data_IF_649263146236
#
_entry.id   IF_649263146236
#
_cell.length_a   1.000
_cell.length_b   1.000
_cell.length_c   1.000
_cell.angle_alpha   90.00
_cell.angle_beta   90.00
_cell.angle_gamma   90.00
#
_symmetry.space_group_name_H-M   'P 1'
#
loop_
_entity.id
_entity.type
_entity.pdbx_description
1 polymer ?
#
# COMPACT_ATOMS: atom_id res chain seq x y z
N UNK A 1 -40.21 -31.13 -1.34
CA UNK A 1 -39.35 -30.61 -0.03
C UNK A 1 -37.99 -30.30 -0.67
N UNK A 2 -38.44 -29.08 -0.73
CA UNK A 2 -37.11 -28.21 -1.66
C UNK A 2 -36.31 -27.74 -0.27
N UNK A 3 -35.35 -28.17 0.15
CA UNK A 3 -34.43 -27.46 0.92
C UNK A 3 -33.50 -26.06 0.30
N UNK A 4 -34.03 -24.52 0.32
CA UNK A 4 -33.72 -23.57 0.34
C UNK A 4 -31.97 -23.09 1.13
N UNK A 5 -30.81 -23.76 0.45
CA UNK A 5 -29.96 -22.79 1.38
C UNK A 5 -29.95 -21.42 0.91
N UNK A 6 -30.42 -20.50 2.04
CA UNK A 6 -30.10 -18.92 2.49
C UNK A 6 -28.57 -19.01 2.30
N UNK A 7 -28.11 -17.98 1.42
CA UNK A 7 -26.94 -17.54 1.27
C UNK A 7 -26.92 -16.40 2.42
N UNK A 8 -25.72 -16.64 3.46
CA UNK A 8 -25.44 -15.87 4.50
C UNK A 8 -24.80 -14.60 4.55
N UNK A 9 -25.64 -13.54 4.32
CA UNK A 9 -25.18 -11.89 4.06
C UNK A 9 -23.99 -11.70 5.00
N UNK A 10 -22.44 -11.10 4.08
CA UNK A 10 -21.59 -10.86 4.75
C UNK A 10 -21.93 -9.95 5.65
N UNK A 11 -21.51 -9.44 7.04
CA UNK A 11 -21.85 -8.53 8.22
C UNK A 11 -21.03 -8.07 8.03
N UNK A 12 -21.14 -6.71 7.13
CA UNK A 12 -20.46 -5.60 6.98
C UNK A 12 -20.79 -4.88 8.71
N UNK A 13 -19.66 -5.44 9.86
CA UNK A 13 -19.71 -4.48 10.84
C UNK A 13 -18.57 -3.54 10.31
N UNK A 14 -19.12 -1.91 11.14
CA UNK A 14 -18.46 -1.22 11.03
C UNK A 14 -17.21 -1.11 11.63
N UNK A 15 -15.80 -1.01 10.91
CA UNK A 15 -14.81 -0.78 12.19
C UNK A 15 -15.06 -0.09 13.21
N UNK A 16 -14.86 -0.66 14.42
CA UNK A 16 -14.82 -0.56 15.39
C UNK A 16 -13.55 -0.06 16.40
N UNK A 17 -13.08 1.34 16.27
CA UNK A 17 -12.07 1.97 15.89
C UNK A 17 -11.17 1.51 17.78
N UNK A 18 -10.65 0.48 18.35
CA UNK A 18 -9.83 0.40 19.25
C UNK A 18 -8.33 -0.77 18.70
N UNK A 19 -8.32 -1.35 17.69
CA UNK A 19 -7.11 -1.44 17.55
C UNK A 19 -6.75 -1.40 15.64
N UNK A 20 -5.01 -1.36 16.08
CA UNK A 20 -4.99 -1.20 14.43
C UNK A 20 -4.88 -2.53 14.00
N UNK A 21 -4.72 -2.72 12.51
CA UNK A 21 -4.87 -3.69 11.53
C UNK A 21 -3.77 -4.11 11.68
N UNK A 22 -3.05 -5.81 12.02
CA UNK A 22 -1.97 -6.17 12.20
C UNK A 22 -1.73 -7.56 10.76
N UNK A 23 -0.96 -7.70 10.22
CA UNK A 23 -0.42 -8.30 9.17
C UNK A 23 0.78 -9.02 9.03
N UNK A 24 0.66 -10.15 9.05
CA UNK A 24 1.70 -11.39 9.70
C UNK A 24 2.28 -11.46 7.77
N UNK A 25 3.50 -10.99 7.77
CA UNK A 25 4.35 -10.94 6.46
C UNK A 25 4.82 -11.80 6.15
N UNK A 26 4.45 -13.07 5.18
CA UNK A 26 5.42 -14.30 5.28
C UNK A 26 6.69 -13.95 4.55
N UNK A 27 7.62 -14.88 4.81
CA UNK A 27 8.90 -15.18 4.04
C UNK A 27 8.17 -15.66 2.34
N UNK A 28 9.17 -14.96 1.72
CA UNK A 28 8.73 -15.42 0.12
C UNK A 28 9.15 -16.69 -0.24
N UNK A 29 7.78 -17.54 -1.08
CA UNK A 29 8.48 -18.68 -1.47
C UNK A 29 9.94 -18.96 -2.03
N UNK A 30 10.12 -20.30 -1.68
CA UNK A 30 11.55 -20.36 -1.75
C UNK A 30 11.79 -20.89 -3.46
N UNK A 31 10.78 -20.91 -4.11
CA UNK A 31 11.13 -20.81 -5.60
C UNK A 31 11.19 -19.12 -6.15
N UNK A 32 11.22 -18.18 -5.11
CA UNK A 32 11.02 -16.54 -5.40
C UNK A 32 12.42 -16.30 -6.13
N UNK A 33 12.26 -15.54 -7.39
CA UNK A 33 13.68 -15.03 -8.09
C UNK A 33 13.05 -13.53 -8.09
N UNK A 34 12.22 -12.96 -7.29
CA UNK A 34 12.40 -11.07 -7.56
C UNK A 34 11.32 -10.94 -8.33
N UNK A 35 10.86 -11.83 -9.38
CA UNK A 35 10.24 -11.30 -10.66
C UNK A 35 8.87 -10.54 -10.45
N UNK A 36 8.54 -9.29 -10.81
CA UNK A 36 7.59 -9.31 -10.82
C UNK A 36 5.94 -9.49 -10.76
N UNK A 37 5.87 -10.36 -12.21
CA UNK A 37 4.95 -10.82 -12.95
C UNK A 37 4.84 -12.87 -12.38
N UNK A 38 6.16 -13.17 -11.66
CA UNK A 38 5.55 -13.89 -10.76
C UNK A 38 4.84 -14.81 -10.48
N UNK A 39 4.56 -16.19 -10.85
CA UNK A 39 2.87 -17.18 -10.67
C UNK A 39 3.16 -17.09 -8.81
N UNK A 40 4.28 -17.14 -8.28
CA UNK A 40 4.50 -17.25 -6.76
C UNK A 40 3.72 -16.38 -6.27
N UNK A 41 3.20 -15.09 -6.77
CA UNK A 41 2.25 -14.11 -5.95
C UNK A 41 0.99 -15.08 -5.52
N UNK A 42 0.77 -15.48 -6.38
CA UNK A 42 -0.46 -16.25 -6.26
C UNK A 42 -0.89 -16.98 -4.94
N UNK A 43 0.35 -17.49 -4.86
CA UNK A 43 0.54 -18.66 -3.10
C UNK A 43 0.91 -17.40 -2.46
N UNK A 44 1.13 -16.12 -2.01
CA UNK A 44 1.03 -15.39 -0.89
C UNK A 44 -0.34 -14.57 -0.65
N UNK A 45 -0.49 -14.81 0.15
CA UNK A 45 -2.06 -14.58 1.21
C UNK A 45 -2.08 -12.78 0.70
N UNK A 46 -2.77 -12.21 0.02
CA UNK A 46 -3.75 -11.13 0.26
C UNK A 46 -3.64 -10.34 1.10
N UNK A 47 -3.45 -9.08 1.96
CA UNK A 47 -4.18 -8.20 2.93
C UNK A 47 -6.09 -7.90 2.63
N UNK A 48 -6.55 -7.98 3.38
CA UNK A 48 -8.21 -7.90 3.63
C UNK A 48 -8.50 -6.38 2.42
N UNK A 49 -9.46 -6.96 1.98
CA UNK A 49 -10.11 -5.64 0.68
C UNK A 49 -9.62 -4.84 1.39
N UNK A 50 -9.20 -3.03 0.57
CA UNK A 50 -9.20 -1.69 0.94
C UNK A 50 -10.59 -1.55 1.34
N UNK A 51 -10.00 -0.43 2.22
CA UNK A 51 -11.78 0.25 3.02
C UNK A 51 -11.67 1.35 2.14
N UNK A 52 -12.62 2.23 2.22
CA UNK A 52 -12.43 3.34 2.06
C UNK A 52 -11.71 4.58 3.11
N UNK A 53 -11.10 5.30 2.85
CA UNK A 53 -10.33 6.45 3.73
C UNK A 53 -10.56 6.61 5.03
N UNK A 54 -12.55 7.07 5.13
CA UNK A 54 -12.73 7.20 6.33
C UNK A 54 -12.95 5.77 7.17
N UNK A 55 -12.59 4.61 6.93
CA UNK A 55 -13.57 3.47 7.08
C UNK A 55 -14.89 2.79 6.82
N UNK A 56 -15.70 3.77 6.12
CA UNK A 56 -17.30 3.64 6.37
C UNK A 56 -17.52 2.03 5.41
N UNK A 57 -17.03 1.63 3.84
CA UNK A 57 -17.11 0.72 3.29
C UNK A 57 -16.19 0.52 2.35
N UNK A 58 -16.23 -0.94 1.83
CA UNK A 58 -15.16 -1.45 0.90
C UNK A 58 -14.77 -0.07 -0.34
N UNK A 59 -13.47 -0.37 -1.29
CA UNK A 59 -13.69 0.48 -1.84
C UNK A 59 -14.54 0.16 -3.39
N UNK A 60 -14.53 0.40 -4.53
CA UNK A 60 -15.37 0.26 -5.17
C UNK A 60 -14.27 -0.11 -6.33
N UNK A 61 -13.27 0.35 -6.39
CA UNK A 61 -11.93 0.26 -7.00
C UNK A 61 -11.12 -0.48 -6.68
N UNK A 62 -11.40 -2.10 -6.32
CA UNK A 62 -10.56 -2.62 -5.34
C UNK A 62 -9.04 -2.90 -5.57
N UNK A 63 -8.26 -3.17 -4.64
CA UNK A 63 -7.04 -3.19 -4.56
C UNK A 63 -6.83 -4.63 -3.64
N UNK A 64 -5.72 -5.69 -4.52
CA UNK A 64 -5.52 -6.62 -3.67
C UNK A 64 -3.93 -6.88 -3.42
N UNK A 65 -3.58 -6.18 -2.22
CA UNK A 65 -1.97 -5.65 -1.91
C UNK A 65 -1.68 -7.60 -1.47
N UNK A 66 -0.29 -7.58 -1.88
CA UNK A 66 0.38 -8.81 -1.37
C UNK A 66 1.68 -8.33 -0.75
N UNK A 67 2.38 -8.88 0.32
CA UNK A 67 3.67 -8.48 0.81
C UNK A 67 4.64 -10.19 1.23
N UNK A 68 5.47 -10.11 0.81
CA UNK A 68 6.96 -11.10 0.95
C UNK A 68 7.83 -10.73 1.56
N UNK A 69 8.74 -11.00 2.26
CA UNK A 69 10.41 -11.00 2.27
C UNK A 69 11.31 -11.71 2.50
N UNK A 70 12.31 -11.68 2.22
CA UNK A 70 13.68 -12.05 2.34
C UNK A 70 14.74 -11.13 2.85
N UNK A 71 16.12 -12.05 3.32
CA UNK A 71 16.76 -11.56 4.08
C UNK A 71 17.31 -10.29 3.57
N UNK A 72 17.12 -9.60 2.39
CA UNK A 72 17.55 -8.76 2.25
C UNK A 72 16.57 -7.34 1.33
N UNK A 73 14.78 -8.14 1.55
CA UNK A 73 14.23 -7.35 0.69
C UNK A 73 12.67 -7.47 1.16
N UNK A 74 11.94 -6.38 1.34
CA UNK A 74 10.27 -6.29 1.16
C UNK A 74 10.30 -6.31 -0.44
N UNK A 75 8.88 -7.41 -0.31
CA UNK A 75 8.03 -7.32 -2.06
C UNK A 75 6.71 -6.73 -1.23
N UNK A 76 6.76 -6.02 -2.19
CA UNK A 76 4.96 -5.35 -2.06
C UNK A 76 4.72 -5.73 -3.41
N UNK A 77 3.78 -6.45 -4.17
CA UNK A 77 2.50 -6.07 -5.27
C UNK A 77 1.38 -5.81 -4.68
N UNK A 78 0.75 -4.83 -5.73
CA UNK A 78 -0.73 -4.20 -5.82
C UNK A 78 -0.79 -5.04 -7.06
N UNK A 79 -2.56 -5.56 -7.11
CA UNK A 79 -3.18 -5.64 -8.08
C UNK A 79 -5.14 -4.88 -8.34
N UNK A 80 -4.66 -3.70 -9.22
CA UNK A 80 -5.64 -2.67 -9.22
C UNK A 80 -6.70 -2.96 -10.10
N UNK A 81 -8.07 -3.30 -9.62
CA UNK A 81 -9.24 -3.02 -10.73
C UNK A 81 -9.58 -1.43 -10.63
N UNK A 82 -9.86 -1.17 -11.95
CA UNK A 82 -9.60 0.28 -12.32
C UNK A 82 -9.90 0.23 -13.86
N UNK A 83 -12.03 0.64 -13.93
CA UNK A 83 -12.19 1.56 -14.86
C UNK A 83 -11.77 2.77 -16.14
N UNK A 84 -11.02 3.26 -15.63
CA UNK A 84 -10.53 4.24 -16.41
C UNK A 84 -8.80 4.47 -16.18
N UNK A 85 -7.74 4.00 -16.35
CA UNK A 85 -7.02 3.83 -15.94
C UNK A 85 -6.03 4.91 -16.54
N UNK A 86 -5.65 5.58 -15.92
CA UNK A 86 -4.20 6.80 -16.61
C UNK A 86 -3.58 7.92 -15.56
N UNK A 87 -3.03 8.16 -16.39
CA UNK A 87 -1.49 9.04 -15.98
C UNK A 87 -1.08 9.72 -16.97
N UNK A 88 -0.48 11.01 -16.66
CA UNK A 88 0.35 11.80 -17.70
C UNK A 88 2.15 12.00 -16.65
N UNK A 89 2.35 11.74 -15.75
CA UNK A 89 3.64 11.96 -15.12
C UNK A 89 4.50 10.76 -15.64
N UNK A 90 5.47 11.25 -16.31
CA UNK A 90 7.07 10.29 -16.72
C UNK A 90 8.21 10.16 -16.09
N UNK A 91 8.29 11.39 -15.10
CA UNK A 91 9.86 11.33 -14.60
C UNK A 91 9.58 10.87 -13.05
N UNK A 92 10.54 10.34 -12.62
CA UNK A 92 10.69 9.67 -11.08
C UNK A 92 10.23 11.29 -10.09
N UNK A 93 9.68 11.25 -9.08
CA UNK A 93 9.55 12.24 -7.95
C UNK A 93 8.58 13.20 -8.87
N UNK A 94 8.02 13.23 -9.94
CA UNK A 94 6.84 13.51 -10.46
C UNK A 94 5.56 14.11 -9.27
N UNK A 95 4.60 14.54 -8.87
CA UNK A 95 3.50 14.28 -8.38
C UNK A 95 2.51 13.73 -8.64
N UNK A 96 2.52 12.39 -9.06
CA UNK A 96 1.71 11.26 -9.34
C UNK A 96 0.14 11.34 -8.31
N UNK A 97 0.60 11.69 -6.90
CA UNK A 97 -0.40 11.66 -6.08
C UNK A 97 -1.26 12.18 -6.41
N UNK A 98 -1.37 13.60 -7.35
CA UNK A 98 -2.23 14.37 -7.70
C UNK A 98 -2.70 13.61 -8.72
N UNK A 99 -2.81 12.36 -9.40
CA UNK A 99 -3.45 11.47 -10.66
C UNK A 99 -3.68 9.89 -10.17
N UNK A 100 -3.72 8.92 -10.82
CA UNK A 100 -3.71 7.65 -9.90
C UNK A 100 -2.59 6.89 -9.90
N UNK A 101 -2.50 6.20 -8.52
CA UNK A 101 -1.58 5.74 -7.53
C UNK A 101 -2.10 4.54 -6.71
N UNK A 102 -1.13 3.32 -6.53
CA UNK A 102 -0.58 2.87 -5.03
C UNK A 102 0.59 3.39 -4.22
N UNK A 103 0.33 3.35 -2.53
CA UNK A 103 1.50 3.92 -1.73
C UNK A 103 1.42 2.65 -0.91
N UNK A 104 2.57 3.05 0.07
CA UNK A 104 3.20 2.46 0.55
C UNK A 104 4.03 3.50 1.55
N UNK A 105 3.44 3.08 3.33
CA UNK A 105 4.12 4.38 3.88
C UNK A 105 4.75 3.13 4.98
N UNK A 106 5.78 3.17 5.76
CA UNK A 106 6.54 2.40 6.28
C UNK A 106 7.76 3.09 7.10
N UNK A 107 7.90 2.34 7.90
CA UNK A 107 8.97 2.78 9.36
C UNK A 107 9.05 1.46 10.23
N UNK A 108 10.14 1.27 10.71
CA UNK A 108 10.33 0.64 11.59
C UNK A 108 9.74 0.80 12.93
N UNK A 109 9.97 -0.80 13.76
CA UNK A 109 9.36 -0.70 15.12
C UNK A 109 7.96 -0.73 15.04
N UNK A 110 7.31 -0.36 16.54
CA UNK A 110 5.66 -0.37 16.45
C UNK A 110 5.55 0.63 17.16
N UNK A 111 6.12 2.03 17.81
CA UNK A 111 5.97 3.30 17.84
C UNK A 111 5.21 4.02 16.80
N UNK A 112 4.44 5.20 17.42
CA UNK A 112 3.68 5.80 16.51
C UNK A 112 4.63 6.48 15.68
N UNK A 113 5.42 6.47 14.52
CA UNK A 113 6.46 7.30 13.65
C UNK A 113 6.07 8.57 13.73
N UNK A 114 7.33 9.56 13.73
CA UNK A 114 7.39 10.93 13.41
C UNK A 114 8.10 11.19 11.77
N UNK A 115 8.88 9.71 11.93
CA UNK A 115 9.11 9.61 10.53
C UNK A 115 8.82 8.35 9.94
N UNK A 116 8.79 8.37 8.43
CA UNK A 116 8.53 7.56 7.42
C UNK A 116 8.92 7.40 5.96
N UNK A 117 9.17 6.20 5.33
CA UNK A 117 9.20 6.01 4.02
C UNK A 117 8.31 6.35 3.16
N UNK A 118 8.05 7.16 2.07
CA UNK A 118 6.48 7.13 1.03
C UNK A 118 7.26 6.53 -0.13
N UNK A 119 6.71 5.59 -0.95
CA UNK A 119 6.49 5.21 -2.17
C UNK A 119 4.99 4.88 -2.76
N UNK A 120 5.40 5.56 -3.89
CA UNK A 120 3.71 5.85 -4.56
C UNK A 120 4.81 5.33 -5.72
N UNK A 121 3.54 4.13 -6.68
CA UNK A 121 3.36 3.99 -7.73
C UNK A 121 2.19 4.44 -8.58
N UNK A 122 2.86 5.04 -9.90
CA UNK A 122 1.70 4.98 -11.06
C UNK A 122 1.39 4.07 -12.08
N UNK A 123 0.27 3.83 -12.51
CA UNK A 123 -0.08 3.05 -13.57
C UNK A 123 1.02 2.68 -14.48
N UNK A 124 1.47 4.11 -14.88
CA UNK A 124 2.45 4.04 -15.79
C UNK A 124 3.83 3.95 -15.85
N UNK A 125 4.15 3.44 -14.36
CA UNK A 125 5.34 2.85 -13.45
C UNK A 125 6.31 3.97 -13.63
N UNK A 126 5.41 5.06 -12.70
CA UNK A 126 6.60 6.61 -12.15
C UNK A 126 6.23 5.94 -11.29
N UNK A 127 7.67 6.33 -10.40
CA UNK A 127 8.24 6.07 -9.01
C UNK A 127 7.99 7.47 -8.69
N UNK A 128 7.46 7.57 -7.36
CA UNK A 128 7.58 8.41 -6.48
C UNK A 128 8.46 7.95 -5.33
N UNK A 129 9.35 8.49 -4.13
CA UNK A 129 9.77 8.25 -3.14
C UNK A 129 10.38 8.99 -2.41
N UNK A 130 10.05 9.19 -0.82
CA UNK A 130 10.54 10.28 -0.07
C UNK A 130 10.67 10.18 1.30
N UNK A 131 11.42 11.09 1.91
CA UNK A 131 11.42 10.81 3.30
C UNK A 131 10.58 12.10 4.18
N UNK A 132 9.61 11.56 4.93
CA UNK A 132 8.76 12.06 5.46
C UNK A 132 9.13 12.37 6.84
N UNK A 133 9.08 13.91 7.14
CA UNK A 133 9.09 13.87 8.30
C UNK A 133 7.67 14.86 9.36
N UNK A 134 6.66 14.15 9.64
CA UNK A 134 5.62 14.88 10.30
C UNK A 134 5.60 14.79 11.55
N UNK A 135 5.81 15.38 13.11
CA UNK A 135 5.78 15.47 14.27
C UNK A 135 4.28 15.57 14.79
N UNK A 136 3.80 16.27 14.18
CA UNK A 136 2.29 16.88 14.97
C UNK A 136 1.26 16.09 14.35
N UNK A 137 1.30 15.19 12.88
CA UNK A 137 0.29 14.99 11.74
C UNK A 137 -0.45 16.14 11.13
N UNK A 138 0.12 17.05 11.38
CA UNK A 138 -0.68 18.11 10.66
C UNK A 138 0.09 18.61 9.46
N UNK A 139 -0.25 18.69 8.22
CA UNK A 139 0.12 19.02 7.25
C UNK A 139 0.73 20.29 7.06
N UNK A 140 0.97 21.49 7.57
CA UNK A 140 1.50 22.76 7.71
C UNK A 140 2.81 21.92 8.49
N UNK A 141 3.08 21.21 9.24
CA UNK A 141 4.16 21.08 9.93
C UNK A 141 5.33 19.72 9.63
N UNK A 142 4.72 19.10 8.19
CA UNK A 142 5.49 17.90 7.69
C UNK A 142 5.97 18.78 6.45
N UNK A 143 7.21 17.92 6.52
CA UNK A 143 8.30 18.06 5.05
C UNK A 143 8.80 16.55 4.92
N UNK A 144 8.73 16.66 3.55
CA UNK A 144 9.22 16.00 2.49
C UNK A 144 10.33 16.06 2.13
N UNK A 145 11.24 15.20 2.22
CA UNK A 145 12.57 15.25 1.71
C UNK A 145 12.49 14.38 0.70
N UNK A 146 12.27 15.22 -0.69
CA UNK A 146 12.52 14.80 -1.62
C UNK A 146 14.09 14.11 -3.07
N UNK A 147 15.18 14.60 -1.54
CA UNK A 147 16.02 14.51 -2.02
C UNK A 147 16.80 13.26 -1.59
N UNK A 148 15.99 12.49 -0.78
CA UNK A 148 15.95 10.77 -0.66
C UNK A 148 15.63 10.34 -1.53
N UNK A 149 16.94 9.28 -2.10
CA UNK A 149 16.43 7.98 -2.75
C UNK A 149 16.46 6.68 -2.16
N UNK A 150 15.40 5.93 -2.15
CA UNK A 150 15.79 4.38 -2.05
C UNK A 150 16.73 3.68 -2.67
N UNK A 151 17.91 3.76 -2.22
CA UNK A 151 19.02 2.92 -3.04
C UNK A 151 18.56 1.80 -3.41
N UNK A 152 18.89 1.32 -4.60
CA UNK A 152 18.35 -0.14 -5.19
C UNK A 152 17.30 -0.61 -4.93
N UNK A 153 16.04 0.30 -4.98
CA UNK A 153 14.81 -0.26 -5.34
C UNK A 153 14.91 -0.89 -6.90
N UNK A 154 13.95 -1.87 -7.17
CA UNK A 154 13.80 -2.05 -8.05
C UNK A 154 11.79 -2.26 -7.92
N UNK A 155 11.41 -1.62 -8.99
CA UNK A 155 9.92 -1.10 -9.14
C UNK A 155 9.37 -1.53 -9.96
N UNK A 156 8.05 -1.91 -11.30
CA UNK A 156 7.55 -1.92 -12.25
C UNK A 156 5.90 -1.89 -12.19
N UNK A 157 5.46 -1.47 -12.94
CA UNK A 157 4.30 -1.27 -13.46
C UNK A 157 3.76 -1.77 -14.42
N UNK A 158 2.37 -1.87 -15.01
CA UNK A 158 1.97 -2.62 -15.97
C UNK A 158 0.41 -2.67 -16.19
N UNK A 159 -0.25 -2.14 -16.94
CA UNK A 159 -1.60 -1.54 -17.40
C UNK A 159 -2.13 -2.60 -18.53
N UNK A 160 -3.05 -2.83 -18.26
CA UNK A 160 -4.01 -4.01 -19.38
C UNK A 160 -5.70 -3.08 -19.30
N UNK A 161 -5.85 -2.13 -20.44
CA UNK A 161 -6.48 -1.01 -20.68
C UNK A 161 -8.28 -1.81 -20.84
N UNK A 162 -7.73 -2.97 -21.01
CA UNK A 162 -8.74 -3.82 -22.04
C UNK A 162 -9.47 -5.31 -20.71
N UNK A 163 -8.81 -4.92 -20.29
CA UNK A 163 -9.40 -5.80 -18.66
C UNK A 163 -10.00 -5.16 -17.57
N UNK A 164 -9.79 -3.89 -17.67
CA UNK A 164 -10.04 -2.78 -16.36
C UNK A 164 -8.86 -2.99 -15.41
N UNK A 165 -7.76 -3.79 -15.46
CA UNK A 165 -6.76 -4.03 -14.61
C UNK A 165 -4.83 -3.44 -15.05
N UNK A 166 -4.85 -2.98 -13.51
CA UNK A 166 -3.07 -2.68 -14.06
C UNK A 166 -2.16 -3.02 -12.05
N UNK A 167 -1.10 -3.27 -12.35
CA UNK A 167 -0.21 -3.49 -11.05
C UNK A 167 0.87 -3.14 -11.18
N UNK A 168 1.44 -3.22 -9.60
CA UNK A 168 2.23 -2.59 -9.45
C UNK A 168 3.17 -3.45 -8.81
N UNK A 169 4.76 -3.23 -8.64
CA UNK A 169 5.39 -3.87 -7.45
C UNK A 169 6.65 -2.96 -6.74
N UNK A 170 6.93 -2.93 -5.83
CA UNK A 170 8.36 -2.84 -5.01
C UNK A 170 8.73 -3.80 -4.44
N UNK A 171 10.21 -3.74 -5.07
CA UNK A 171 11.39 -4.66 -4.10
C UNK A 171 12.27 -3.58 -3.62
N UNK A 172 12.02 -3.30 -2.20
CA UNK A 172 12.51 -2.72 -1.25
C UNK A 172 13.76 -3.10 -0.21
N UNK A 173 15.34 -2.57 -0.53
CA UNK A 173 16.14 -3.64 0.21
C UNK A 173 16.26 -2.84 1.74
N UNK A 174 15.95 -3.80 2.63
CA UNK A 174 16.54 -3.37 4.20
C UNK A 174 17.20 -2.44 4.56
N UNK A 175 18.35 -2.48 3.91
CA UNK A 175 19.11 -1.34 3.99
C UNK A 175 19.44 -0.06 3.56
N UNK A 176 18.07 0.24 2.84
CA UNK A 176 17.56 1.66 2.46
C UNK A 176 16.42 2.24 3.27
N UNK A 177 15.99 1.60 4.23
CA UNK A 177 14.64 1.95 4.92
C UNK A 177 14.94 1.95 6.54
N UNK A 178 15.90 0.73 7.00
CA UNK A 178 16.03 0.79 8.55
C UNK A 178 17.30 -0.03 8.83
N UNK A 179 17.37 -0.38 10.39
CA UNK A 179 18.53 -1.67 10.39
C UNK A 179 18.73 -2.99 9.60
N UNK A 180 19.53 -3.13 9.67
CA UNK A 180 19.72 -4.51 8.65
C UNK A 180 20.10 -5.52 9.26
N UNK A 181 20.79 -5.38 10.78
CA UNK A 181 21.62 -6.58 12.00
C UNK A 181 21.31 -6.24 12.63
N UNK A 182 20.11 -7.02 13.40
CA UNK A 182 19.29 -7.38 12.52
C UNK A 182 18.17 -6.70 12.33
N UNK A 183 17.48 -7.06 11.11
CA UNK A 183 15.88 -6.49 10.54
C UNK A 183 15.06 -6.25 11.12
N UNK A 184 14.11 -5.42 11.73
CA UNK A 184 13.14 -5.30 12.73
C UNK A 184 12.04 -6.22 12.41
N UNK A 185 11.63 -7.23 13.24
CA UNK A 185 10.33 -7.54 12.87
C UNK A 185 8.87 -6.98 12.78
N UNK A 186 9.20 -5.69 13.65
CA UNK A 186 7.71 -4.89 13.76
C UNK A 186 7.98 -3.72 12.58
N UNK A 187 6.79 -3.32 12.37
CA UNK A 187 7.02 -2.31 11.32
C UNK A 187 5.65 -1.69 11.25
N UNK A 188 5.61 -0.39 11.43
CA UNK A 188 4.33 0.23 11.01
C UNK A 188 4.16 0.75 9.67
N UNK A 189 3.22 0.16 9.29
CA UNK A 189 3.28 0.61 7.81
C UNK A 189 1.22 1.05 7.13
N UNK A 190 1.07 1.87 5.95
CA UNK A 190 -0.12 1.30 5.41
C UNK A 190 0.50 1.46 4.36
N UNK A 191 -0.80 0.92 3.50
CA UNK A 191 -0.69 0.97 1.79
C UNK A 191 -2.28 1.31 1.62
N UNK A 192 -1.84 2.17 0.48
CA UNK A 192 -3.06 3.22 -0.17
C UNK A 192 -3.50 3.30 -1.46
N UNK A 193 -4.65 3.68 -2.36
CA UNK A 193 -4.51 3.86 -3.40
C UNK A 193 -5.32 4.83 -3.82
N UNK A 194 -4.93 6.50 -4.77
CA UNK A 194 -5.85 7.30 -5.05
C UNK A 194 -6.43 6.54 -6.39
N UNK A 195 -7.67 6.57 -6.42
CA UNK A 195 -8.22 6.17 -7.68
C UNK A 195 -8.80 7.75 -7.75
N UNK A 196 -8.56 7.92 -8.87
CA UNK A 196 -9.09 9.45 -9.31
C UNK A 196 -9.72 9.77 -10.96
N UNK A 197 -10.63 9.10 -11.42
CA UNK A 197 -11.35 8.92 -12.85
C UNK A 197 -11.09 10.17 -13.40
N UNK A 198 -11.13 10.28 -14.65
CA UNK A 198 -11.24 11.66 -15.07
C UNK A 198 -12.42 12.19 -15.78
N UNK A 199 -13.36 11.69 -15.27
CA UNK A 199 -14.88 11.55 -14.75
C UNK A 199 -15.44 11.04 -13.95
N UNK A 200 -15.79 11.94 -12.44
CA UNK A 200 -16.29 11.81 -11.46
C UNK A 200 -15.38 12.45 -10.12
N UNK A 201 -15.65 11.70 -9.09
CA UNK A 201 -15.07 11.94 -7.77
C UNK A 201 -13.88 10.88 -7.57
N UNK A 202 -13.12 11.28 -6.87
CA UNK A 202 -11.98 10.63 -6.60
C UNK A 202 -12.83 9.57 -5.25
N UNK A 203 -11.72 8.12 -5.60
CA UNK A 203 -12.06 7.71 -4.40
C UNK A 203 -10.38 7.21 -3.76
N UNK A 204 -10.79 7.29 -2.48
CA UNK A 204 -9.28 6.86 -1.27
C UNK A 204 -9.44 5.93 -0.66
N UNK A 205 -8.36 5.10 -0.79
CA UNK A 205 -8.68 3.65 -0.07
C UNK A 205 -7.67 3.26 0.76
N UNK A 206 -7.67 2.51 1.77
CA UNK A 206 -6.31 1.67 2.52
C UNK A 206 -6.62 0.48 3.04
N UNK A 207 -5.96 -0.15 3.24
CA UNK A 207 -5.59 -1.26 4.23
C UNK A 207 -6.06 -0.64 5.68
N UNK A 208 -5.20 0.30 6.08
CA UNK A 208 -5.93 0.67 7.67
C UNK A 208 -6.31 2.14 7.08
N UNK A 209 -7.62 2.46 7.64
CA UNK A 209 -8.58 3.40 7.78
C UNK A 209 -7.72 4.90 8.47
N UNK A 210 -7.68 6.05 7.20
CA UNK A 210 -7.30 7.01 8.46
C UNK A 210 -8.15 7.50 9.03
N UNK A 211 -9.37 7.81 9.01
CA UNK A 211 -10.51 7.97 9.48
C UNK A 211 -10.44 9.88 9.86
N UNK A 212 -10.38 10.61 8.78
CA UNK A 212 -10.26 12.06 8.94
C UNK A 212 -10.62 12.41 7.99
N UNK A 213 -11.33 14.22 8.06
CA UNK A 213 -11.92 14.28 6.68
C UNK A 213 -11.27 15.95 6.75
N UNK A 214 -10.94 16.31 5.29
CA UNK A 214 -10.81 15.87 4.49
C UNK A 214 -9.55 14.74 4.39
N UNK A 215 -10.25 13.70 3.73
CA UNK A 215 -8.95 12.53 3.88
C UNK A 215 -7.47 13.21 3.43
N UNK A 216 -6.74 12.29 4.37
CA UNK A 216 -5.05 12.92 4.54
C UNK A 216 -4.25 11.66 4.83
N UNK A 217 -3.73 10.80 4.24
CA UNK A 217 -3.16 9.16 4.02
C UNK A 217 -2.05 9.62 5.42
N UNK A 218 -1.39 11.00 5.31
CA UNK A 218 -0.42 11.27 6.40
C UNK A 218 -0.90 11.49 8.00
N UNK A 219 -1.46 10.30 8.55
CA UNK A 219 -1.72 9.80 9.87
C UNK A 219 -1.28 9.31 10.21
N UNK A 220 0.25 9.37 10.56
CA UNK A 220 0.96 7.94 11.14
C UNK A 220 0.06 7.47 12.65
N UNK A 221 -0.42 7.58 13.31
CA UNK A 221 -1.07 7.24 14.53
C UNK A 221 -1.61 6.08 13.81
N UNK A 222 -2.72 6.00 12.79
CA UNK A 222 -3.51 5.06 11.76
C UNK A 222 -2.69 4.21 11.00
N UNK A 223 -1.28 3.91 11.02
CA UNK A 223 -0.45 2.86 10.17
C UNK A 223 -0.91 1.57 11.38
N UNK A 224 -0.95 0.54 10.04
CA UNK A 224 -1.09 -0.55 10.76
C UNK A 224 -0.04 -0.95 10.98
N UNK A 225 -0.22 -2.65 11.23
CA UNK A 225 1.31 -3.12 12.43
C UNK A 225 1.82 -4.49 11.11
N UNK A 226 2.62 -4.38 10.50
CA UNK A 226 3.57 -5.45 9.70
C UNK A 226 4.86 -6.42 10.40
N UNK A 227 4.31 -7.66 10.73
CA UNK A 227 5.20 -8.85 11.44
C UNK A 227 5.99 -9.40 10.56
N UNK A 228 6.90 -9.60 10.39
CA UNK A 228 8.02 -10.75 9.76
C UNK A 228 8.16 -11.73 10.60
N UNK A 229 7.18 -12.63 10.06
CA UNK A 229 7.35 -13.86 10.57
C UNK A 229 8.40 -14.81 9.73
N UNK A 230 8.99 -15.57 10.90
CA UNK A 230 10.03 -17.06 10.33
C UNK A 230 9.18 -17.90 9.70
#
# INVERSE_FOLDING_TARGET
>A
MSDSIAADPLSSRPFSGSALPRWSVPRCPAAWQGEPDATEWEVVASLPPFLLADGSRPARQQTIARLCYDDHRLYVRFDCYDEDIWGHYTERDDPIYDEEVVELFLWPGEANPIHYYEFEISPNGVLFDGLVYNPTSLRQDMVVDLAWDCEGIIWQAERDDATDHWWAMLSIPWSSVGPVDPVPKIWRANLYRIERPRQGSPEFSCWSPVLVQPVDFHKPAQFGILVLND
#
